data_IF_142999985084
#
_entry.id   IF_142999985084
#
_cell.length_a   1.000
_cell.length_b   1.000
_cell.length_c   1.000
_cell.angle_alpha   90.00
_cell.angle_beta   90.00
_cell.angle_gamma   90.00
#
_symmetry.space_group_name_H-M   'P 1'
#
loop_
_entity.id
_entity.type
_entity.pdbx_description
1 polymer ?
#
# COMPACT_ATOMS: atom_id res chain seq x y z
N UNK A 1 -11.97 -13.23 2.13
CA UNK A 1 -10.49 -13.03 1.53
C UNK A 1 -10.27 -11.48 2.79
N UNK A 2 -9.35 -11.41 3.16
CA UNK A 2 -8.81 -10.00 4.20
C UNK A 2 -9.01 -8.81 2.76
N UNK A 3 -9.44 -7.98 2.38
CA UNK A 3 -9.05 -7.01 1.79
C UNK A 3 -8.61 -5.79 2.69
N UNK A 4 -7.06 -6.09 2.91
CA UNK A 4 -6.20 -4.95 3.76
C UNK A 4 -5.00 -4.95 2.11
N UNK A 5 -4.83 -3.33 2.68
CA UNK A 5 -3.31 -3.36 1.71
C UNK A 5 -2.69 -2.58 3.03
N UNK A 6 -1.30 -2.94 3.13
CA UNK A 6 -0.41 -2.75 4.05
C UNK A 6 0.49 -1.97 2.97
N UNK A 7 1.15 -0.77 3.50
CA UNK A 7 1.64 0.76 2.92
C UNK A 7 3.21 0.64 4.01
N UNK A 8 4.52 0.95 3.33
CA UNK A 8 5.46 1.01 4.17
C UNK A 8 6.27 1.87 3.05
N UNK A 9 7.33 2.41 3.70
CA UNK A 9 8.57 3.26 3.07
C UNK A 9 9.80 2.54 2.54
N UNK A 10 10.44 2.64 1.73
CA UNK A 10 11.18 1.72 0.73
C UNK A 10 13.00 2.11 1.75
N UNK A 11 13.85 1.34 1.66
CA UNK A 11 14.84 1.98 1.86
C UNK A 11 15.21 3.22 0.93
N UNK A 12 14.38 2.78 -0.28
CA UNK A 12 14.67 4.80 -1.19
C UNK A 12 13.91 5.93 -0.53
N UNK A 13 13.93 7.00 0.15
CA UNK A 13 13.43 7.93 0.29
C UNK A 13 12.10 7.97 -0.46
N UNK A 14 12.54 7.83 -1.74
CA UNK A 14 11.41 7.84 -2.52
C UNK A 14 10.32 6.79 -3.09
N UNK A 15 9.95 5.88 -2.24
CA UNK A 15 9.33 4.57 -2.93
C UNK A 15 8.99 3.91 -1.56
N UNK A 16 7.41 3.71 -1.95
CA UNK A 16 6.56 2.62 -1.16
C UNK A 16 6.16 1.28 -1.72
N UNK A 17 6.13 0.58 -0.86
CA UNK A 17 6.10 -1.04 -1.14
C UNK A 17 4.43 -1.03 -0.64
N UNK A 18 3.50 -1.69 -1.12
CA UNK A 18 2.38 -2.29 -1.14
C UNK A 18 1.98 -3.57 -1.29
N UNK A 19 1.56 -4.25 0.23
CA UNK A 19 1.50 -5.91 0.00
C UNK A 19 -0.06 -5.91 0.40
N UNK A 20 -0.21 -7.53 0.70
CA UNK A 20 -1.42 -7.88 1.10
C UNK A 20 -1.28 -7.91 2.92
N UNK A 21 -2.62 -8.78 3.15
CA UNK A 21 -3.01 -9.17 4.55
C UNK A 21 -1.85 -10.09 4.60
N UNK A 22 -1.51 -10.97 3.71
CA UNK A 22 -0.13 -12.47 3.79
C UNK A 22 0.97 -11.46 4.11
N UNK A 23 1.49 -10.37 3.40
CA UNK A 23 2.57 -9.57 3.11
C UNK A 23 3.43 -10.07 1.70
N UNK A 24 2.66 -10.45 1.01
CA UNK A 24 2.88 -10.62 -0.11
C UNK A 24 2.75 -8.87 -0.75
N UNK A 25 3.74 -8.84 -1.53
CA UNK A 25 4.51 -7.71 -2.83
C UNK A 25 3.08 -7.89 -3.73
N UNK A 26 2.42 -6.41 -3.89
CA UNK A 26 1.32 -6.54 -4.82
C UNK A 26 1.79 -5.07 -5.52
N UNK A 27 2.19 -4.18 -5.36
CA UNK A 27 2.88 -2.99 -6.13
C UNK A 27 4.48 -2.24 -5.51
N UNK A 28 5.16 -1.93 -6.12
CA UNK A 28 5.82 -0.48 -5.93
C UNK A 28 5.53 0.96 -6.55
N UNK A 29 5.28 1.73 -5.50
CA UNK A 29 4.78 3.48 -5.62
C UNK A 29 6.32 4.41 -5.86
N UNK A 30 6.38 5.06 -7.13
CA UNK A 30 7.44 6.36 -6.89
C UNK A 30 7.14 7.39 -6.69
N UNK A 31 7.17 8.20 -5.26
CA UNK A 31 6.47 9.81 -4.52
C UNK A 31 6.16 9.39 -3.66
N UNK A 32 4.77 9.99 -3.82
CA UNK A 32 4.40 10.51 -2.17
C UNK A 32 3.70 9.41 -1.72
N UNK A 33 3.49 9.51 0.11
CA UNK A 33 3.01 8.58 0.63
C UNK A 33 1.46 8.27 0.51
N UNK A 34 0.75 9.76 -0.37
CA UNK A 34 -0.50 9.79 -0.62
C UNK A 34 -0.86 8.97 -2.05
N UNK A 35 0.38 9.15 -2.47
CA UNK A 35 0.38 7.91 -4.16
C UNK A 35 0.07 6.70 -3.54
N UNK A 36 0.84 6.01 -2.83
CA UNK A 36 0.60 4.82 -2.62
C UNK A 36 -0.30 4.45 -2.08
N UNK A 37 -1.12 5.38 -0.99
CA UNK A 37 -2.34 5.14 -0.86
C UNK A 37 -3.73 5.38 -1.73
N UNK A 38 -3.88 5.86 -2.36
CA UNK A 38 -4.51 6.09 -3.59
C UNK A 38 -4.48 4.82 -4.63
N UNK A 39 -3.40 4.63 -4.74
CA UNK A 39 -3.15 3.20 -5.24
C UNK A 39 -3.77 2.00 -4.82
N UNK A 40 -3.03 1.97 -3.66
CA UNK A 40 -3.72 0.88 -2.63
C UNK A 40 -5.00 0.97 -2.38
N UNK A 41 -6.18 2.35 -2.33
CA UNK A 41 -7.31 2.07 -2.12
C UNK A 41 -8.50 1.99 -3.51
N UNK A 42 -7.70 2.34 -4.92
CA UNK A 42 -7.76 1.70 -5.99
C UNK A 42 -7.85 0.11 -6.45
N UNK A 43 -6.73 -0.69 -5.93
CA UNK A 43 -6.81 -1.89 -5.69
C UNK A 43 -7.97 -2.54 -4.76
N UNK A 44 -8.11 -1.85 -3.78
CA UNK A 44 -9.07 -2.24 -2.72
C UNK A 44 -10.75 -2.23 -3.24
N UNK A 45 -10.77 -1.03 -4.58
CA UNK A 45 -12.05 -1.08 -5.46
C UNK A 45 -12.40 -1.96 -5.74
N UNK A 46 -12.08 -2.51 -6.58
CA UNK A 46 -12.24 -4.32 -7.23
C UNK A 46 -13.36 -5.00 -6.16
N UNK A 47 -12.45 -4.91 -5.00
CA UNK A 47 -13.36 -5.53 -3.86
C UNK A 47 -14.77 -4.99 -3.73
N UNK A 48 -14.90 -4.01 -3.64
CA UNK A 48 -16.31 -3.33 -2.69
C UNK A 48 -15.70 -2.62 -1.77
N UNK A 49 -14.04 -2.01 -1.74
CA UNK A 49 -13.72 -1.66 -0.64
C UNK A 49 -12.90 -2.60 0.51
N UNK A 50 -11.79 -2.05 1.19
CA UNK A 50 -11.01 -2.68 2.55
C UNK A 50 -10.43 -1.61 3.01
N UNK A 51 -9.47 -2.14 3.70
CA UNK A 51 -8.33 -1.46 4.85
C UNK A 51 -7.56 -1.27 4.35
N UNK A 52 -6.57 0.38 4.54
CA UNK A 52 -5.32 0.19 3.91
C UNK A 52 -4.73 1.03 5.49
N UNK A 53 -3.70 -0.05 5.82
CA UNK A 53 -2.51 0.51 6.89
C UNK A 53 -1.75 1.13 6.82
N UNK A 54 -0.89 1.99 6.58
CA UNK A 54 0.51 2.82 6.35
C UNK A 54 1.30 2.69 7.90
N UNK A 55 2.71 2.39 7.12
CA UNK A 55 3.76 2.69 8.43
C UNK A 55 4.68 3.22 8.05
N UNK A 56 4.78 4.76 8.74
CA UNK A 56 5.48 5.55 7.62
C UNK A 56 6.87 5.21 8.25
N UNK A 57 8.32 5.80 7.97
CA UNK A 57 9.54 4.99 8.64
C UNK A 57 9.73 5.80 9.87
N UNK A 58 9.89 5.13 10.51
CA UNK A 58 10.37 5.55 12.32
C UNK A 58 11.86 6.87 12.38
#
# INVERSE_FOLDING_TARGET
>A
MQHIRHISATLSDDAWQITDARGQHTARVTGTQQDAVALAQHQLAAYGGGTVLVTPDS
#
